data_IF_370134351817
#
_entry.id   IF_370134351817
#
_cell.length_a   1.000
_cell.length_b   1.000
_cell.length_c   1.000
_cell.angle_alpha   90.00
_cell.angle_beta   90.00
_cell.angle_gamma   90.00
#
_symmetry.space_group_name_H-M   'P 1'
#
loop_
_entity.id
_entity.type
_entity.pdbx_description
1 polymer ?
#
# COMPACT_ATOMS: atom_id res chain seq x y z
N UNK A 1 4.23 -14.34 -1.91
CA UNK A 1 3.07 -13.64 -2.12
C UNK A 1 3.73 -12.24 -1.33
N UNK A 2 3.62 -10.87 -2.10
CA UNK A 2 4.82 -10.17 -1.45
C UNK A 2 4.18 -9.55 -0.22
N UNK A 3 4.39 -9.18 0.59
CA UNK A 3 4.02 -8.87 1.88
C UNK A 3 4.00 -7.58 2.27
N UNK A 4 4.39 -6.32 1.39
CA UNK A 4 4.56 -4.95 1.58
C UNK A 4 4.30 -4.18 1.90
N UNK A 5 2.91 -4.46 2.34
CA UNK A 5 2.09 -3.68 3.61
C UNK A 5 1.82 -4.22 4.93
N UNK A 6 2.51 -5.02 4.78
CA UNK A 6 2.29 -5.96 6.43
C UNK A 6 4.33 -5.43 6.97
N UNK A 7 4.90 -5.96 5.60
CA UNK A 7 6.44 -5.35 6.23
C UNK A 7 6.44 -4.32 6.54
N UNK A 8 5.79 -3.48 5.94
CA UNK A 8 5.76 -1.61 6.10
C UNK A 8 5.31 -1.23 7.37
N UNK A 9 3.71 -1.68 7.76
CA UNK A 9 3.45 -1.55 8.48
C UNK A 9 4.73 -1.99 10.11
N UNK A 10 4.79 -3.14 10.18
CA UNK A 10 5.63 -3.48 11.09
C UNK A 10 7.33 -2.58 11.28
N UNK A 11 7.65 -2.47 10.02
CA UNK A 11 9.07 -1.70 9.86
C UNK A 11 8.36 -0.62 10.93
N UNK A 12 6.99 0.30 10.63
CA UNK A 12 6.48 1.84 11.04
C UNK A 12 6.47 1.66 12.68
N UNK A 13 6.13 0.45 13.33
CA UNK A 13 5.54 -0.35 14.41
C UNK A 13 6.45 0.16 15.71
N UNK A 14 6.22 1.40 16.29
CA UNK A 14 6.95 1.63 17.77
C UNK A 14 6.59 0.12 18.50
N UNK A 15 7.35 -0.54 19.36
CA UNK A 15 7.68 -1.85 19.97
C UNK A 15 6.83 -1.75 21.38
N UNK A 16 7.28 -0.29 21.34
CA UNK A 16 7.18 0.29 23.02
C UNK A 16 5.87 0.89 23.00
N UNK A 17 5.31 1.64 21.87
CA UNK A 17 4.07 1.91 22.06
C UNK A 17 3.15 1.12 21.60
N UNK A 18 3.19 0.09 20.48
CA UNK A 18 2.55 -0.69 19.61
C UNK A 18 1.57 0.45 18.25
N UNK A 19 2.21 1.24 18.19
CA UNK A 19 1.33 2.54 17.51
C UNK A 19 2.54 2.48 16.18
N UNK A 20 2.01 3.45 15.39
CA UNK A 20 2.98 3.18 14.35
C UNK A 20 3.60 4.74 14.64
N UNK A 21 5.00 4.91 14.15
CA UNK A 21 5.32 5.73 14.21
C UNK A 21 5.51 7.27 13.06
N UNK A 22 4.04 7.03 12.31
CA UNK A 22 3.46 8.26 11.37
C UNK A 22 2.11 8.48 12.18
N UNK A 23 1.96 9.71 11.62
CA UNK A 23 0.61 10.15 12.39
C UNK A 23 -0.82 9.69 11.26
N UNK A 24 -1.71 9.02 11.82
CA UNK A 24 -3.07 8.53 11.54
C UNK A 24 -3.11 8.68 9.61
N UNK A 25 -3.03 9.84 9.47
CA UNK A 25 -4.30 10.20 7.78
C UNK A 25 -2.16 9.88 6.88
N UNK A 26 -1.16 10.14 7.12
CA UNK A 26 0.05 9.45 6.39
C UNK A 26 0.39 7.97 6.57
N UNK A 27 -0.27 7.28 7.99
CA UNK A 27 -0.24 5.76 7.89
C UNK A 27 -0.88 4.97 7.31
N UNK A 28 -1.95 5.72 7.00
CA UNK A 28 -3.42 4.88 6.42
C UNK A 28 -3.46 5.10 4.88
N UNK A 29 -2.43 6.52 4.78
CA UNK A 29 -2.15 6.44 2.80
C UNK A 29 -1.16 5.65 2.29
N UNK A 30 0.06 5.59 3.63
CA UNK A 30 1.05 5.10 2.89
C UNK A 30 0.65 3.35 2.21
N UNK A 31 0.14 2.98 3.58
CA UNK A 31 -0.55 1.18 4.19
C UNK A 31 -1.90 0.97 2.65
N UNK A 32 -2.27 2.07 2.08
CA UNK A 32 -3.43 1.83 0.94
C UNK A 32 -2.14 1.68 0.17
N UNK A 33 -1.43 2.78 -0.25
CA UNK A 33 0.06 2.58 -1.55
C UNK A 33 0.32 1.56 -1.35
N UNK A 34 1.03 0.91 -0.40
CA UNK A 34 1.59 -0.58 -0.55
C UNK A 34 0.46 -1.75 -0.49
N UNK A 35 -0.54 -1.55 -0.65
CA UNK A 35 -1.60 -2.98 -0.83
C UNK A 35 -1.81 -2.51 -2.36
N UNK A 36 -1.96 -1.44 -2.51
CA UNK A 36 -1.23 -1.60 -4.58
C UNK A 36 -0.42 -1.88 -5.32
N UNK A 37 0.65 -1.84 -4.72
CA UNK A 37 1.90 -2.50 -4.67
C UNK A 37 2.01 -3.93 -4.68
N UNK A 38 1.47 -4.00 -3.19
CA UNK A 38 1.03 -6.12 -3.31
C UNK A 38 0.62 -6.41 -4.45
N UNK A 39 -0.64 -5.74 -5.05
CA UNK A 39 -1.40 -5.95 -5.95
C UNK A 39 -1.35 -6.31 -7.53
N UNK A 40 0.10 -5.39 -7.54
CA UNK A 40 1.01 -5.06 -8.59
C UNK A 40 1.63 -6.52 -8.57
N UNK A 41 2.61 -6.34 -7.39
CA UNK A 41 3.55 -7.31 -7.40
C UNK A 41 2.96 -9.33 -7.69
N UNK A 42 1.38 -8.89 -7.41
CA UNK A 42 0.96 -10.22 -7.37
C UNK A 42 0.44 -10.70 -9.11
N UNK A 43 0.53 -9.68 -9.87
CA UNK A 43 0.02 -8.99 -11.19
C UNK A 43 -1.28 -9.17 -11.41
N UNK A 44 -1.89 -8.54 -10.42
CA UNK A 44 -3.70 -8.61 -10.59
C UNK A 44 -3.91 -7.04 -10.50
N UNK A 45 -3.31 -6.22 -10.82
CA UNK A 45 -3.39 -4.76 -10.91
C UNK A 45 -2.21 -4.51 -11.92
N UNK A 46 -2.63 -3.00 -12.91
CA UNK A 46 -1.56 -2.62 -13.77
C UNK A 46 -1.94 -1.24 -14.12
N UNK A 47 -1.10 -0.30 -13.94
CA UNK A 47 -1.46 1.18 -14.82
C UNK A 47 -2.33 1.15 -16.02
N UNK A 48 -3.43 1.19 -16.10
CA UNK A 48 -4.05 1.41 -17.63
C UNK A 48 -2.70 1.98 -18.64
N UNK A 49 -2.73 1.13 -20.05
CA UNK A 49 -2.39 2.14 -21.47
C UNK A 49 -2.38 2.56 -21.83
N UNK A 50 -1.90 3.66 -22.71
CA UNK A 50 -2.60 4.51 -23.97
C UNK A 50 -3.57 3.23 -24.78
N UNK A 51 -5.02 3.98 -25.01
CA UNK A 51 -6.00 3.14 -25.86
C UNK A 51 -6.79 2.09 -24.83
N UNK A 52 -6.21 1.92 -23.70
CA UNK A 52 -7.31 1.08 -22.80
C UNK A 52 -8.76 1.79 -22.12
N UNK A 53 -10.02 1.30 -22.30
CA UNK A 53 -11.03 2.02 -21.52
C UNK A 53 -11.13 1.83 -20.48
N UNK A 54 -10.27 3.10 -19.71
CA UNK A 54 -11.30 3.19 -18.47
C UNK A 54 -12.01 4.19 -17.82
N UNK A 55 -12.90 3.53 -16.95
CA UNK A 55 -14.10 4.00 -16.05
C UNK A 55 -13.89 5.51 -15.81
N UNK A 56 -14.74 6.57 -16.01
CA UNK A 56 -14.32 7.89 -15.27
C UNK A 56 -14.83 7.46 -14.03
N UNK A 57 -14.08 8.02 -13.01
CA UNK A 57 -14.31 8.09 -11.69
C UNK A 57 -15.35 8.84 -11.17
#
# INVERSE_FOLDING_TARGET
>A
MAQIAEDLFLLLLDTASAQPGLDSPRCDHVLAAATLLDLAHACRVRPAVDGEPVKSG
#
